data_IF_418684240413
#
_entry.id   IF_418684240413
#
_cell.length_a   1.000
_cell.length_b   1.000
_cell.length_c   1.000
_cell.angle_alpha   90.00
_cell.angle_beta   90.00
_cell.angle_gamma   90.00
#
_symmetry.space_group_name_H-M   'P 1'
#
loop_
_entity.id
_entity.type
_entity.pdbx_description
1 polymer ?
#
# COMPACT_ATOMS: atom_id res chain seq x y z
N UNK A 1 -32.42 -4.12 -13.47
CA UNK A 1 -30.98 -4.48 -13.73
C UNK A 1 -31.28 -6.37 -13.93
N UNK A 2 -30.97 -6.74 -14.95
CA UNK A 2 -30.49 -8.35 -14.93
C UNK A 2 -29.36 -8.55 -14.43
N UNK A 3 -29.86 -10.02 -13.76
CA UNK A 3 -28.47 -10.92 -12.88
C UNK A 3 -27.51 -10.50 -13.77
N UNK A 4 -27.22 -10.38 -14.84
CA UNK A 4 -25.77 -10.43 -15.84
C UNK A 4 -25.33 -8.59 -15.61
N UNK A 5 -26.15 -7.76 -15.62
CA UNK A 5 -26.16 -6.27 -15.11
C UNK A 5 -25.08 -6.72 -14.02
N UNK A 6 -25.99 -6.65 -13.11
CA UNK A 6 -25.64 -6.71 -11.22
C UNK A 6 -24.17 -7.80 -11.15
N UNK A 7 -23.88 -9.18 -11.77
CA UNK A 7 -22.81 -9.18 -11.78
C UNK A 7 -21.59 -8.88 -12.41
N UNK A 8 -21.61 -8.12 -13.68
CA UNK A 8 -21.09 -7.18 -14.62
C UNK A 8 -20.38 -5.52 -13.21
N UNK A 9 -21.56 -5.04 -13.05
CA UNK A 9 -21.47 -3.91 -12.12
C UNK A 9 -20.46 -4.53 -10.74
N UNK A 10 -20.88 -5.65 -10.24
CA UNK A 10 -20.11 -6.26 -9.12
C UNK A 10 -18.25 -6.27 -9.43
N UNK A 11 -18.24 -6.84 -10.81
CA UNK A 11 -16.73 -7.50 -11.28
C UNK A 11 -16.04 -5.60 -11.01
N UNK A 12 -16.61 -4.70 -11.96
CA UNK A 12 -15.81 -3.54 -12.19
C UNK A 12 -16.50 -2.51 -10.89
N UNK A 13 -16.74 -2.69 -9.92
CA UNK A 13 -17.19 -1.69 -9.24
C UNK A 13 -16.27 -0.62 -8.33
N UNK A 14 -14.75 -0.79 -8.56
CA UNK A 14 -14.09 -0.25 -7.71
C UNK A 14 -12.64 -0.24 -8.65
N UNK A 15 -12.77 -0.18 -9.90
CA UNK A 15 -12.39 0.48 -10.85
C UNK A 15 -12.27 1.94 -11.59
N UNK A 16 -10.73 2.77 -12.02
CA UNK A 16 -11.44 4.23 -12.70
C UNK A 16 -12.60 3.96 -13.56
N UNK A 17 -13.08 5.26 -13.67
CA UNK A 17 -13.96 5.26 -14.27
C UNK A 17 -14.48 5.84 -16.08
N UNK A 18 -12.75 5.68 -16.67
CA UNK A 18 -12.38 5.82 -17.85
C UNK A 18 -12.57 4.08 -18.08
N UNK A 19 -11.50 3.48 -17.44
CA UNK A 19 -11.77 1.84 -18.14
C UNK A 19 -12.05 0.98 -17.49
N UNK A 20 -13.31 1.25 -16.38
CA UNK A 20 -14.47 1.25 -15.96
C UNK A 20 -15.86 0.59 -16.89
N UNK A 21 -16.17 1.70 -17.99
CA UNK A 21 -16.60 1.47 -18.81
C UNK A 21 -16.88 1.05 -20.03
N UNK A 22 -14.93 0.81 -20.33
CA UNK A 22 -15.32 0.02 -21.57
C UNK A 22 -14.84 -1.64 -21.39
N UNK A 23 -14.25 -1.55 -20.02
CA UNK A 23 -14.10 -2.95 -19.90
C UNK A 23 -15.60 -3.91 -19.09
N UNK A 24 -16.73 -2.49 -18.61
CA UNK A 24 -18.20 -3.40 -18.47
C UNK A 24 -18.44 -3.64 -19.29
N UNK A 25 -18.59 -3.09 -20.49
CA UNK A 25 -19.09 -3.21 -22.26
C UNK A 25 -18.43 -4.63 -22.50
N UNK A 26 -17.11 -4.59 -22.44
CA UNK A 26 -16.53 -6.06 -23.19
C UNK A 26 -16.93 -7.68 -22.13
N UNK A 27 -16.94 -6.84 -20.89
CA UNK A 27 -17.43 -8.37 -20.06
C UNK A 27 -18.75 -8.51 -20.31
N UNK A 28 -19.72 -7.72 -20.18
CA UNK A 28 -20.79 -7.82 -20.35
C UNK A 28 -21.46 -8.49 -21.90
N UNK A 29 -20.59 -8.10 -22.72
CA UNK A 29 -20.66 -9.06 -24.37
C UNK A 29 -20.52 -10.10 -24.10
N UNK A 30 -19.66 -10.27 -23.71
CA UNK A 30 -18.83 -12.04 -23.14
C UNK A 30 -20.12 -12.44 -22.77
N UNK A 31 -20.56 -12.05 -21.95
CA UNK A 31 -21.08 -12.81 -20.73
C UNK A 31 -22.44 -13.23 -21.12
N UNK A 32 -23.10 -12.25 -22.17
CA UNK A 32 -24.06 -12.08 -23.17
C UNK A 32 -23.84 -13.38 -24.54
N UNK A 33 -22.98 -13.11 -24.86
CA UNK A 33 -22.87 -14.20 -26.21
C UNK A 33 -22.76 -15.58 -25.48
N UNK A 34 -22.01 -15.73 -24.37
CA UNK A 34 -22.06 -17.24 -23.52
C UNK A 34 -23.27 -17.78 -23.20
N UNK A 35 -24.25 -16.83 -22.56
CA UNK A 35 -25.46 -17.14 -22.98
C UNK A 35 -26.47 -17.39 -24.24
N UNK A 36 -26.06 -16.79 -24.96
CA UNK A 36 -26.62 -17.16 -25.97
C UNK A 36 -26.09 -18.61 -26.77
N UNK A 37 -24.75 -18.94 -26.05
CA UNK A 37 -24.72 -20.11 -26.85
C UNK A 37 -24.92 -21.26 -26.02
N UNK A 38 -25.63 -21.46 -24.94
CA UNK A 38 -26.16 -21.98 -23.94
C UNK A 38 -27.67 -22.29 -24.16
N UNK A 39 -28.30 -21.13 -24.95
CA UNK A 39 -29.52 -21.30 -25.09
C UNK A 39 -29.34 -21.57 -26.08
N UNK A 40 -29.02 -21.86 -27.43
CA UNK A 40 -28.37 -22.24 -28.43
C UNK A 40 -28.37 -24.02 -28.26
N UNK A 41 -27.89 -24.49 -27.24
CA UNK A 41 -27.55 -25.82 -26.42
C UNK A 41 -28.71 -26.41 -25.76
N UNK A 42 -30.04 -25.34 -25.92
CA UNK A 42 -30.85 -26.16 -25.22
C UNK A 42 -31.34 -25.99 -23.99
N UNK A 43 -30.62 -24.75 -23.16
CA UNK A 43 -30.58 -24.54 -21.94
C UNK A 43 -32.01 -24.13 -21.65
N UNK A 44 -32.64 -23.40 -20.49
CA UNK A 44 -33.69 -22.39 -20.22
C UNK A 44 -32.56 -20.55 -20.11
N UNK A 45 -33.48 -20.25 -20.01
CA UNK A 45 -32.73 -18.88 -19.99
C UNK A 45 -32.49 -18.56 -18.96
N UNK A 46 -33.08 -18.96 -17.32
CA UNK A 46 -32.69 -19.38 -16.34
C UNK A 46 -31.45 -20.02 -15.98
N UNK A 47 -31.44 -21.32 -16.65
CA UNK A 47 -30.30 -22.13 -16.29
C UNK A 47 -28.85 -20.86 -17.15
N UNK A 48 -28.82 -21.00 -18.60
CA UNK A 48 -27.77 -20.58 -19.16
C UNK A 48 -27.30 -19.41 -18.77
N UNK A 49 -28.31 -18.55 -18.29
CA UNK A 49 -27.49 -17.09 -17.28
C UNK A 49 -26.93 -17.46 -15.94
N UNK A 50 -27.50 -18.63 -15.05
CA UNK A 50 -26.13 -19.05 -14.15
C UNK A 50 -25.05 -19.91 -15.06
N UNK A 51 -25.26 -20.31 -15.55
CA UNK A 51 -24.36 -21.53 -16.16
C UNK A 51 -23.01 -20.16 -16.88
N UNK A 52 -23.78 -19.53 -16.71
CA UNK A 52 -22.55 -18.25 -17.79
C UNK A 52 -21.72 -17.60 -16.52
N UNK A 53 -22.58 -17.24 -15.80
CA UNK A 53 -21.90 -16.20 -14.57
C UNK A 53 -20.76 -17.33 -13.87
N UNK A 54 -21.57 -18.83 -13.42
CA UNK A 54 -20.67 -19.85 -12.94
C UNK A 54 -19.35 -19.79 -13.97
N UNK A 55 -19.53 -19.94 -14.84
CA UNK A 55 -17.96 -20.20 -16.05
C UNK A 55 -17.41 -19.06 -15.68
N UNK A 56 -17.63 -17.86 -15.75
CA UNK A 56 -16.69 -16.51 -15.42
C UNK A 56 -16.22 -16.41 -14.00
N UNK A 57 -16.81 -16.94 -12.97
CA UNK A 57 -16.09 -17.25 -11.81
C UNK A 57 -16.57 -16.46 -10.48
N UNK A 58 -15.99 -16.60 -9.56
CA UNK A 58 -16.48 -15.72 -8.34
C UNK A 58 -16.07 -13.98 -8.43
N UNK A 59 -17.52 -13.15 -9.18
CA UNK A 59 -16.85 -11.75 -9.13
C UNK A 59 -16.02 -10.66 -8.22
N UNK A 60 -15.75 -11.69 -6.63
CA UNK A 60 -15.03 -10.77 -5.98
C UNK A 60 -13.43 -11.24 -6.26
N UNK A 61 -13.45 -12.41 -6.76
CA UNK A 61 -12.00 -12.94 -7.26
C UNK A 61 -11.83 -11.99 -8.18
N UNK A 62 -12.70 -12.24 -9.52
CA UNK A 62 -11.91 -11.62 -10.90
C UNK A 62 -11.97 -10.19 -10.29
N UNK A 63 -13.20 -8.94 -9.92
CA UNK A 63 -12.54 -7.63 -9.44
C UNK A 63 -10.97 -7.59 -8.91
N UNK A 64 -10.66 -8.63 -7.86
CA UNK A 64 -9.28 -8.69 -7.48
C UNK A 64 -8.06 -8.68 -8.77
N UNK A 65 -8.20 -9.88 -8.97
CA UNK A 65 -7.20 -9.79 -10.45
C UNK A 65 -7.29 -8.71 -11.54
N UNK A 66 -8.44 -8.48 -11.75
CA UNK A 66 -8.72 -6.87 -12.93
C UNK A 66 -7.82 -5.90 -11.96
N UNK A 67 -7.90 -5.40 -11.08
CA UNK A 67 -7.28 -4.60 -10.18
C UNK A 67 -5.42 -4.58 -10.14
N UNK A 68 -5.51 -6.27 -9.96
CA UNK A 68 -4.08 -6.33 -9.95
C UNK A 68 -3.26 -6.09 -11.33
N UNK A 69 -4.30 -6.59 -12.62
CA UNK A 69 -4.14 -5.80 -13.90
C UNK A 69 -3.73 -4.41 -13.90
N UNK A 70 -4.54 -3.79 -13.86
CA UNK A 70 -5.02 -2.45 -14.34
C UNK A 70 -4.30 -1.54 -13.43
N UNK A 71 -3.63 -1.75 -11.60
CA UNK A 71 -2.63 -1.16 -11.44
C UNK A 71 -1.36 -1.99 -11.13
N UNK A 72 -0.38 -1.91 -12.22
CA UNK A 72 0.65 -2.58 -12.52
C UNK A 72 1.20 -1.54 -11.83
N UNK A 73 1.29 -0.18 -11.67
CA UNK A 73 1.86 0.94 -10.73
C UNK A 73 1.57 0.81 -8.83
N UNK A 74 0.75 -0.30 -8.83
CA UNK A 74 0.51 -0.03 -7.05
C UNK A 74 1.64 -0.03 -5.80
N UNK A 75 2.66 -1.12 -6.62
CA UNK A 75 3.41 -0.98 -5.81
C UNK A 75 4.36 -0.03 -5.76
N UNK A 76 4.74 0.93 -6.76
CA UNK A 76 5.16 2.52 -7.49
C UNK A 76 4.59 3.25 -6.44
N UNK A 77 2.97 3.14 -6.51
CA UNK A 77 2.03 4.40 -5.69
C UNK A 77 2.17 4.30 -4.36
N UNK A 78 2.18 2.73 -3.83
CA UNK A 78 2.82 2.64 -2.32
C UNK A 78 3.94 2.80 -1.50
N UNK A 79 4.57 2.46 -2.76
CA UNK A 79 6.57 3.47 -2.25
C UNK A 79 6.07 5.01 -2.07
N UNK A 80 5.25 5.33 -3.49
CA UNK A 80 5.26 6.71 -3.48
C UNK A 80 4.85 7.63 -2.12
N UNK A 81 3.05 7.01 -1.81
CA UNK A 81 2.81 6.69 -0.22
C UNK A 81 3.53 6.54 1.08
N UNK A 82 4.58 5.88 0.80
CA UNK A 82 5.27 5.64 1.96
C UNK A 82 6.37 6.54 1.99
N UNK A 83 7.22 7.17 1.01
CA UNK A 83 8.01 8.24 1.24
C UNK A 83 7.51 9.17 1.38
N UNK A 84 6.01 10.12 0.71
CA UNK A 84 5.46 11.25 1.38
C UNK A 84 5.41 11.14 2.76
N UNK A 85 4.86 9.88 3.31
CA UNK A 85 4.17 9.70 4.82
C UNK A 85 5.30 10.04 5.40
N UNK A 86 6.48 9.00 5.20
CA UNK A 86 7.72 9.07 6.05
C UNK A 86 8.57 10.76 6.21
N UNK A 87 9.10 10.98 4.99
CA UNK A 87 9.29 12.61 4.53
C UNK A 87 8.56 13.52 5.96
N UNK A 88 7.05 13.47 5.45
CA UNK A 88 6.00 14.69 6.39
C UNK A 88 6.07 14.41 7.77
N UNK A 89 6.42 12.93 8.23
CA UNK A 89 6.37 12.85 9.78
C UNK A 89 7.79 12.83 10.57
N UNK A 90 8.70 12.14 9.49
CA UNK A 90 10.00 12.91 10.05
C UNK A 90 10.01 14.57 10.51
N UNK A 91 10.38 15.43 9.26
CA UNK A 91 9.93 16.98 9.03
C UNK A 91 8.46 17.46 10.25
N UNK A 92 7.35 16.84 9.99
CA UNK A 92 6.57 17.15 11.59
C UNK A 92 7.18 16.93 12.96
N UNK A 93 7.80 15.92 12.94
CA UNK A 93 8.90 15.68 14.20
C UNK A 93 9.18 16.29 14.93
N UNK A 94 10.44 16.71 13.95
CA UNK A 94 11.84 17.55 13.84
C UNK A 94 10.95 19.35 14.01
N UNK A 95 10.16 19.54 13.32
CA UNK A 95 9.57 20.93 13.72
C UNK A 95 8.75 20.86 15.21
N UNK A 96 7.88 20.11 15.27
CA UNK A 96 7.44 19.83 16.93
C UNK A 96 8.07 20.02 17.78
N UNK A 97 9.54 19.10 17.62
CA UNK A 97 10.64 19.11 18.84
C UNK A 97 11.46 20.40 18.98
N UNK A 98 11.77 20.72 17.37
CA UNK A 98 12.37 22.35 17.67
C UNK A 98 11.67 23.15 17.84
N UNK A 99 10.36 23.50 18.17
CA UNK A 99 9.58 24.39 18.39
C UNK A 99 9.18 24.50 20.13
N UNK A 100 9.48 23.37 20.70
CA UNK A 100 9.19 22.94 21.88
C UNK A 100 10.43 23.09 22.62
N UNK A 101 11.50 23.05 22.53
CA UNK A 101 13.21 23.19 22.82
C UNK A 101 13.55 24.45 22.98
N UNK A 102 13.21 25.42 21.33
CA UNK A 102 13.98 26.17 20.96
C UNK A 102 12.89 27.37 20.18
N UNK A 103 11.39 27.64 20.90
CA UNK A 103 10.63 28.25 20.23
C UNK A 103 10.92 29.99 20.04
N UNK A 104 12.56 30.40 20.51
CA UNK A 104 13.29 31.47 20.11
C UNK A 104 13.44 31.40 18.71
N UNK A 105 13.91 30.54 17.75
CA UNK A 105 14.17 30.13 16.91
C UNK A 105 13.25 30.09 15.32
N UNK A 106 13.45 30.80 14.42
CA UNK A 106 12.64 30.46 13.55
C UNK A 106 12.73 29.25 12.93
N UNK A 107 11.69 28.33 13.31
CA UNK A 107 11.61 26.95 13.21
C UNK A 107 10.62 26.49 11.79
N UNK A 108 11.34 27.66 10.88
CA UNK A 108 10.58 27.25 9.83
C UNK A 108 11.39 26.38 8.49
N UNK A 109 10.76 24.99 8.43
CA UNK A 109 11.27 24.34 7.39
C UNK A 109 11.65 24.36 5.82
N UNK A 110 12.95 24.68 5.41
CA UNK A 110 13.15 24.85 3.85
C UNK A 110 12.83 23.95 3.10
N UNK A 111 12.23 24.58 2.20
CA UNK A 111 11.82 23.52 1.14
C UNK A 111 12.69 22.46 0.66
N UNK A 112 14.05 23.21 0.62
CA UNK A 112 15.78 22.20 0.02
C UNK A 112 15.36 21.51 0.87
N UNK A 113 15.33 21.66 2.38
CA UNK A 113 15.28 20.51 3.76
C UNK A 113 14.93 19.54 3.59
N UNK A 114 13.38 19.98 3.27
CA UNK A 114 12.04 18.88 3.11
C UNK A 114 12.67 17.78 1.93
N UNK A 115 12.77 18.51 0.93
CA UNK A 115 13.52 18.01 -0.54
C UNK A 115 14.68 16.65 -0.21
N UNK A 116 15.57 17.79 0.13
CA UNK A 116 16.43 16.72 0.61
C UNK A 116 16.32 15.50 0.98
N UNK A 117 15.22 15.20 2.80
CA UNK A 117 15.06 14.52 3.01
C UNK A 117 14.14 13.48 2.61
N UNK A 118 13.05 13.85 1.92
CA UNK A 118 12.30 13.03 0.52
C UNK A 118 13.35 12.05 -0.23
N UNK A 119 14.24 12.81 -0.99
CA UNK A 119 15.42 12.30 -1.32
C UNK A 119 16.45 10.76 -0.82
N UNK A 120 16.70 11.27 0.73
CA UNK A 120 17.57 10.45 1.03
C UNK A 120 16.21 9.27 1.82
N UNK A 121 14.75 9.45 2.06
CA UNK A 121 14.14 8.58 2.32
C UNK A 121 13.85 7.31 1.24
N UNK A 122 13.59 8.53 -0.40
CA UNK A 122 13.87 7.50 -1.34
C UNK A 122 15.11 6.69 -1.35
N UNK A 123 15.54 7.19 -1.51
CA UNK A 123 17.56 6.20 -1.71
C UNK A 123 17.07 5.16 -0.94
N UNK A 124 17.08 5.38 0.47
CA UNK A 124 17.35 4.13 1.74
C UNK A 124 16.10 3.31 1.62
N UNK A 125 14.56 3.96 1.40
CA UNK A 125 13.48 2.98 1.44
C UNK A 125 13.63 2.34 -0.07
N UNK A 126 13.82 3.18 -1.31
CA UNK A 126 13.83 2.15 -2.77
C UNK A 126 15.07 0.73 -2.25
N UNK A 127 16.28 1.55 -1.90
CA UNK A 127 17.01 0.51 -1.82
C UNK A 127 16.58 -1.08 -1.27
N UNK A 128 16.09 -0.91 0.14
CA UNK A 128 15.08 -1.66 1.02
C UNK A 128 14.78 -2.29 0.27
N UNK A 129 13.73 -1.28 -0.28
CA UNK A 129 12.34 -2.30 -1.00
C UNK A 129 12.94 -3.36 -2.63
N UNK A 130 13.84 -3.34 -3.19
CA UNK A 130 14.56 -3.73 -4.38
C UNK A 130 15.16 -4.85 -3.51
N UNK A 131 16.35 -4.64 -2.71
CA UNK A 131 16.38 -5.99 -1.77
C UNK A 131 15.31 -6.65 -0.89
N UNK A 132 13.99 -6.25 -0.32
CA UNK A 132 13.34 -6.94 -0.23
C UNK A 132 12.77 -8.45 -1.03
N UNK A 133 12.43 -7.27 -1.89
CA UNK A 133 11.61 -8.07 -3.15
C UNK A 133 12.83 -8.91 -3.81
N UNK A 134 13.92 -8.60 -3.59
CA UNK A 134 15.35 -9.91 -4.11
C UNK A 134 15.56 -11.16 -3.33
N UNK A 135 15.36 -10.88 -2.09
CA UNK A 135 15.61 -11.93 -0.75
C UNK A 135 14.13 -12.62 -1.14
N UNK A 136 13.06 -11.80 -0.97
CA UNK A 136 11.62 -12.75 -1.09
C UNK A 136 11.43 -13.65 -2.41
N UNK A 137 12.03 -13.41 -3.26
CA UNK A 137 11.79 -14.04 -4.61
C UNK A 137 13.23 -15.16 -4.50
N UNK A 138 14.07 -14.94 -3.83
CA UNK A 138 15.42 -16.27 -3.51
C UNK A 138 15.10 -17.38 -2.71
N UNK A 139 14.02 -16.65 -1.15
CA UNK A 139 14.09 -17.43 0.04
C UNK A 139 12.11 -17.91 0.28
N UNK A 140 12.10 -19.12 0.76
CA UNK A 140 10.86 -19.31 1.49
C UNK A 140 10.88 -19.28 2.46
N UNK A 141 11.55 -18.76 3.44
CA UNK A 141 11.65 -18.68 5.05
C UNK A 141 10.53 -17.39 5.14
N UNK A 142 9.16 -17.45 5.17
CA UNK A 142 8.19 -16.06 5.41
C UNK A 142 8.33 -15.52 6.91
N UNK A 143 9.24 -16.30 8.06
CA UNK A 143 9.28 -15.43 9.01
C UNK A 143 10.59 -13.77 9.13
N UNK A 144 11.87 -14.12 8.30
CA UNK A 144 12.45 -13.47 8.25
C UNK A 144 12.28 -12.62 6.93
N UNK A 145 11.42 -12.57 6.12
CA UNK A 145 10.66 -11.65 5.15
C UNK A 145 9.47 -11.10 5.81
N UNK A 146 9.45 -11.16 6.86
CA UNK A 146 8.13 -10.34 7.47
C UNK A 146 9.15 -8.79 7.36
N UNK A 147 8.28 -7.59 7.10
CA UNK A 147 8.48 -6.33 6.44
C UNK A 147 8.66 -5.67 8.09
N UNK A 148 8.12 -6.20 9.14
CA UNK A 148 8.48 -5.70 10.56
C UNK A 148 10.12 -5.76 10.50
N UNK A 149 10.74 -7.34 10.75
CA UNK A 149 11.83 -7.99 10.90
C UNK A 149 13.00 -7.32 9.85
N UNK A 150 12.52 -7.56 8.78
CA UNK A 150 13.37 -6.82 7.26
C UNK A 150 13.94 -5.66 7.50
N UNK A 151 12.66 -4.47 7.82
CA UNK A 151 13.28 -3.05 7.76
C UNK A 151 13.50 -2.43 9.01
N UNK A 152 13.40 -3.59 10.11
CA UNK A 152 13.33 -2.73 11.86
C UNK A 152 14.41 -3.27 12.34
N UNK A 153 14.66 -4.09 12.19
CA UNK A 153 15.78 -5.11 12.89
C UNK A 153 17.28 -4.47 12.22
N UNK A 154 17.77 -4.06 10.92
CA UNK A 154 18.67 -3.43 10.46
C UNK A 154 19.44 -2.08 11.22
N UNK A 155 17.77 -1.48 10.98
CA UNK A 155 17.61 0.06 11.32
C UNK A 155 17.73 0.57 13.01
N UNK A 156 17.62 -0.50 13.92
CA UNK A 156 17.74 -0.53 15.28
C UNK A 156 19.33 -0.92 15.52
N UNK A 157 19.76 -1.98 14.77
CA UNK A 157 21.47 -2.53 15.01
C UNK A 157 21.94 -1.07 14.75
N UNK A 158 21.73 -0.19 13.55
CA UNK A 158 22.20 0.31 13.32
C UNK A 158 22.19 2.11 14.01
N UNK A 159 21.07 2.18 14.77
CA UNK A 159 20.63 2.90 16.19
C UNK A 159 21.35 2.52 17.04
N UNK A 160 21.83 1.29 17.59
CA UNK A 160 22.67 1.00 18.68
C UNK A 160 23.86 0.53 18.65
N UNK A 161 24.42 0.53 17.11
CA UNK A 161 25.90 1.44 16.82
C UNK A 161 26.67 3.05 16.76
N UNK A 162 25.27 3.32 16.89
CA UNK A 162 25.38 5.19 16.92
C UNK A 162 25.21 5.58 18.33
N UNK A 163 24.65 4.86 19.09
CA UNK A 163 23.84 5.21 20.12
C UNK A 163 25.31 5.74 21.35
N UNK A 164 26.82 4.99 20.92
CA UNK A 164 27.87 5.14 21.83
C UNK A 164 28.76 6.58 21.37
N UNK A 165 27.68 7.93 20.22
CA UNK A 165 28.15 8.94 19.79
C UNK A 165 27.34 9.80 21.22
N UNK A 166 25.85 9.41 21.79
CA UNK A 166 25.61 10.04 22.49
C UNK A 166 26.11 10.59 23.89
N UNK A 167 27.43 9.25 24.30
CA UNK A 167 27.90 9.21 25.51
C UNK A 167 29.33 10.11 25.20
N UNK A 168 29.93 10.29 23.97
CA UNK A 168 30.75 10.61 23.58
C UNK A 168 30.85 12.01 23.31
N UNK A 169 29.96 12.76 23.22
CA UNK A 169 29.83 13.91 22.67
C UNK A 169 28.04 14.25 22.88
N UNK A 170 27.76 14.76 24.62
CA UNK A 170 26.41 14.60 24.84
C UNK A 170 25.71 16.05 24.34
N UNK A 171 27.09 16.93 24.36
CA UNK A 171 26.55 18.26 23.84
C UNK A 171 26.01 18.88 22.72
N UNK A 172 26.26 17.81 21.88
CA UNK A 172 25.11 17.62 20.38
C UNK A 172 24.07 16.93 19.95
N UNK A 173 23.71 16.28 21.15
CA UNK A 173 22.73 15.72 21.34
C UNK A 173 21.66 15.91 22.01
N UNK A 174 21.48 17.17 22.78
CA UNK A 174 21.02 17.67 23.66
C UNK A 174 19.57 18.48 22.68
N UNK A 175 18.36 18.61 23.61
CA UNK A 175 17.25 19.62 22.99
C UNK A 175 16.88 19.18 21.32
N UNK A 176 16.23 18.41 21.10
CA UNK A 176 15.63 17.42 19.64
C UNK A 176 16.79 16.72 19.37
N UNK A 177 17.67 16.86 19.48
CA UNK A 177 18.77 16.31 18.04
C UNK A 177 19.39 14.89 18.50
N UNK A 178 18.45 14.24 19.77
CA UNK A 178 18.56 12.85 20.05
C UNK A 178 17.82 11.90 18.23
N UNK A 179 16.87 13.27 17.95
CA UNK A 179 15.64 12.41 16.57
C UNK A 179 16.41 12.57 15.92
N UNK A 180 17.63 13.22 15.26
CA UNK A 180 18.28 12.95 14.53
C UNK A 180 19.11 11.64 14.47
N UNK A 181 20.02 11.60 15.31
CA UNK A 181 20.89 10.29 15.90
C UNK A 181 19.72 9.22 15.59
N UNK A 182 18.58 9.04 15.81
CA UNK A 182 17.47 7.88 16.01
C UNK A 182 16.31 8.49 14.67
N UNK A 183 17.04 8.84 13.65
CA UNK A 183 15.95 9.20 12.96
C UNK A 183 15.79 8.00 11.58
N UNK A 184 16.41 7.24 11.47
CA UNK A 184 16.80 6.24 10.58
C UNK A 184 15.87 4.91 11.57
N UNK A 185 15.88 4.38 12.44
CA UNK A 185 14.76 3.49 13.00
C UNK A 185 13.59 3.90 13.15
N UNK A 186 13.69 5.95 13.53
CA UNK A 186 11.91 6.16 13.62
C UNK A 186 11.49 5.87 12.22
N UNK A 187 12.25 6.90 11.01
CA UNK A 187 11.59 6.48 9.49
C UNK A 187 11.72 4.62 8.98
N UNK A 188 12.24 4.15 9.80
CA UNK A 188 11.78 2.45 9.44
C UNK A 188 10.37 2.33 9.97
N UNK A 189 10.36 2.34 11.33
CA UNK A 189 9.24 2.57 12.01
C UNK A 189 7.74 3.21 11.54
N UNK A 190 8.27 4.13 10.99
CA UNK A 190 6.79 4.78 10.40
C UNK A 190 6.73 4.46 8.41
N UNK A 191 7.91 3.55 7.75
CA UNK A 191 7.86 3.42 6.88
C UNK A 191 6.74 2.20 6.95
N UNK A 192 7.11 1.49 7.74
CA UNK A 192 6.21 -0.20 8.19
C UNK A 192 4.70 0.41 8.40
N UNK A 193 4.50 1.19 9.06
CA UNK A 193 3.03 1.38 9.47
C UNK A 193 2.42 2.42 8.41
N UNK A 194 3.11 3.05 7.73
CA UNK A 194 2.87 3.53 6.54
C UNK A 194 2.16 2.05 5.23
N UNK A 195 3.45 1.60 5.47
CA UNK A 195 2.84 0.57 3.72
C UNK A 195 1.49 -0.71 4.65
N UNK A 196 1.25 -0.57 6.14
CA UNK A 196 0.19 -1.21 7.00
C UNK A 196 -1.21 -0.28 6.32
N UNK A 197 -1.07 0.85 6.97
CA UNK A 197 -1.72 1.85 6.78
C UNK A 197 -2.64 1.78 5.24
N UNK A 198 -1.29 1.70 3.92
CA UNK A 198 -1.61 2.19 2.78
C UNK A 198 -2.76 0.85 2.56
N UNK A 199 -1.94 -0.54 3.28
CA UNK A 199 -3.09 -1.56 2.50
C UNK A 199 -4.09 -2.03 3.30
N UNK A 200 -4.47 -1.10 4.58
CA UNK A 200 -5.90 -1.00 5.07
C UNK A 200 -6.69 0.05 4.27
N UNK A 201 -5.99 0.98 3.73
CA UNK A 201 -7.08 2.75 2.93
C UNK A 201 -7.33 1.65 1.68
N UNK A 202 -6.26 1.26 1.43
CA UNK A 202 -6.39 1.12 -0.16
C UNK A 202 -6.64 -0.48 -0.55
N UNK A 203 -6.24 -1.41 0.15
CA UNK A 203 -6.54 -2.96 -0.04
C UNK A 203 -7.40 -3.91 0.33
N UNK A 204 -7.93 -3.20 1.57
CA UNK A 204 -8.30 -4.00 2.53
C UNK A 204 -10.09 -3.63 2.33
N UNK A 205 -10.49 -4.37 1.04
CA UNK A 205 -11.99 -3.60 0.90
C UNK A 205 -12.71 -4.01 1.95
N UNK A 206 -14.13 -3.53 2.13
CA UNK A 206 -15.01 -3.18 2.67
C UNK A 206 -16.26 -4.55 3.16
N UNK A 207 -15.52 -5.86 2.75
CA UNK A 207 -15.96 -6.86 2.72
C UNK A 207 -16.81 -8.01 4.06
N UNK A 208 -15.94 -7.11 5.04
CA UNK A 208 -16.69 -7.64 6.48
C UNK A 208 -17.75 -6.88 7.10
N UNK A 209 -18.50 -5.79 5.90
CA UNK A 209 -19.84 -5.25 6.54
C UNK A 209 -21.25 -5.96 6.18
N UNK A 210 -20.82 -6.79 5.72
CA UNK A 210 -22.08 -7.83 5.14
C UNK A 210 -22.28 -9.29 5.37
N UNK A 211 -21.02 -9.75 6.28
CA UNK A 211 -20.74 -11.08 6.93
C UNK A 211 -21.74 -10.69 8.27
N UNK A 212 -21.71 -10.14 9.07
CA UNK A 212 -22.80 -9.70 10.36
C UNK A 212 -24.15 -9.68 10.18
N UNK A 213 -24.91 -9.77 9.61
CA UNK A 213 -26.41 -9.06 8.86
C UNK A 213 -27.27 -10.50 8.20
N UNK A 214 -26.73 -11.81 8.20
CA UNK A 214 -27.41 -12.99 8.13
C UNK A 214 -27.01 -13.94 8.83
N UNK A 215 -27.60 -14.18 10.08
CA UNK A 215 -28.20 -15.25 10.99
C UNK A 215 -29.27 -15.17 11.22
#
# INVERSE_FOLDING_TARGET
MTKIEQYVKEITLDLPDDEQKELREEIYIHLQDHVKELLIKGYSEEKAVRHAIESFGNQGKLNRELKRALFPFYKLIRFVWCVIFVTGLLCFVSYSAMEYYHPEFNNSLPLYSVLMAMFLVTLIAGTGEVFYEALASQFNTKWLLNPWIFFLVPSLVFGGIQTPMLFKHPEQYQDSLLLDLYAVPIGAFAYIISRQLFTLLFVRNKNNYKRTKVN
#
